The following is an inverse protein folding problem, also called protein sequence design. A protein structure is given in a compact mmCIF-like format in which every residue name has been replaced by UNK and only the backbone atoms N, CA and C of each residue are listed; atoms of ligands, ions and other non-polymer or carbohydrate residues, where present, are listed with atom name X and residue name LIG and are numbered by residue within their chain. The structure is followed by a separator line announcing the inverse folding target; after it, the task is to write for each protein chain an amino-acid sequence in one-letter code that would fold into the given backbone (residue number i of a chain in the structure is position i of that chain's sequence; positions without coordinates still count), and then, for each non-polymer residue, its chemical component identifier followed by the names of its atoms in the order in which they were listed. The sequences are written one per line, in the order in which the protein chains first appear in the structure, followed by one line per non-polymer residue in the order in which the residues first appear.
data_IF_932434592034
#
_entry.id   IF_932434592034
#
_cell.length_a   1.000
_cell.length_b   1.000
_cell.length_c   1.000
_cell.angle_alpha   90.00
_cell.angle_beta   90.00
_cell.angle_gamma   90.00
#
_symmetry.space_group_name_H-M   'P 1'
#
loop_
_entity.id
_entity.type
_entity.pdbx_description
1 polymer ?
#
# COMPACT_ATOMS: atom_id res chain seq x y z
N UNK A 1 -43.39 10.61 31.27
CA UNK A 1 -43.40 9.82 32.70
C UNK A 1 -41.41 9.73 32.05
N UNK A 2 -40.96 9.98 33.08
CA UNK A 2 -39.64 9.59 32.95
C UNK A 2 -38.90 10.06 31.82
N UNK A 3 -38.17 11.30 31.64
CA UNK A 3 -36.73 11.97 32.24
C UNK A 3 -35.51 10.79 32.66
N UNK A 4 -34.59 10.85 32.14
CA UNK A 4 -33.07 10.55 32.30
C UNK A 4 -32.44 11.57 31.45
N UNK A 5 -31.50 12.37 32.35
CA UNK A 5 -30.63 13.41 32.31
C UNK A 5 -29.44 12.94 33.25
N UNK A 6 -28.62 12.98 32.78
CA UNK A 6 -27.09 13.43 33.28
C UNK A 6 -25.54 12.67 32.84
N UNK A 7 -24.36 14.11 32.78
CA UNK A 7 -22.97 13.85 33.07
C UNK A 7 -22.35 13.13 32.16
N UNK A 8 -21.12 13.67 31.37
CA UNK A 8 -20.19 14.86 31.71
C UNK A 8 -19.01 14.17 32.26
N UNK A 9 -17.88 14.60 31.16
CA UNK A 9 -16.75 14.13 30.63
C UNK A 9 -15.80 15.19 29.91
N UNK A 10 -15.77 16.20 30.86
CA UNK A 10 -14.85 17.08 30.06
C UNK A 10 -13.21 16.52 30.78
N UNK A 11 -12.48 15.64 29.47
CA UNK A 11 -11.18 16.15 29.63
C UNK A 11 -10.47 16.31 28.79
N UNK A 12 -9.85 17.31 29.65
CA UNK A 12 -8.95 18.31 29.30
C UNK A 12 -7.69 17.65 29.17
N UNK A 13 -6.74 17.21 28.51
CA UNK A 13 -5.16 17.31 28.51
C UNK A 13 -4.43 17.69 27.51
N UNK A 14 -3.73 19.14 27.93
CA UNK A 14 -2.55 19.36 27.14
C UNK A 14 -1.93 18.94 25.95
N UNK A 15 -2.07 20.16 25.14
CA UNK A 15 -0.84 20.80 24.24
C UNK A 15 0.68 21.10 24.71
N UNK A 16 1.16 20.18 24.79
CA UNK A 16 2.63 19.79 24.96
C UNK A 16 3.50 20.18 24.10
N UNK A 17 3.79 21.62 23.17
CA UNK A 17 4.84 21.88 22.55
C UNK A 17 6.12 22.26 22.91
N UNK A 18 6.99 21.15 22.16
CA UNK A 18 8.51 21.43 22.49
C UNK A 18 8.94 21.60 20.98
N UNK A 19 8.87 22.55 20.68
CA UNK A 19 10.04 23.35 19.58
C UNK A 19 11.18 23.76 20.03
N UNK A 20 12.47 23.02 20.18
CA UNK A 20 13.80 23.26 20.43
C UNK A 20 14.69 22.99 19.05
N UNK A 21 14.18 24.61 18.68
CA UNK A 21 15.50 25.03 17.20
C UNK A 21 16.52 24.79 17.96
N UNK A 22 17.48 24.26 17.33
CA UNK A 22 19.22 24.52 17.33
C UNK A 22 19.61 24.67 15.86
N UNK A 23 19.38 26.20 15.89
CA UNK A 23 20.26 26.94 14.88
C UNK A 23 22.15 26.33 14.90
N UNK A 24 22.92 25.68 14.07
CA UNK A 24 23.76 25.27 13.60
C UNK A 24 24.40 26.39 12.41
N UNK A 25 25.04 27.55 12.65
CA UNK A 25 25.30 28.37 11.52
C UNK A 25 27.01 27.69 11.40
N UNK A 26 27.62 27.03 10.69
CA UNK A 26 29.15 26.98 10.19
C UNK A 26 29.33 25.91 8.99
N UNK A 27 30.20 26.69 7.88
CA UNK A 27 30.56 25.94 7.09
C UNK A 27 30.40 25.47 5.49
N UNK A 28 30.53 26.08 4.66
CA UNK A 28 29.91 25.44 2.99
C UNK A 28 31.69 24.77 2.84
N UNK A 29 31.64 23.18 2.74
CA UNK A 29 32.49 22.66 1.85
C UNK A 29 32.93 21.58 1.75
N UNK A 30 33.26 20.26 0.75
CA UNK A 30 32.66 20.23 -0.54
C UNK A 30 31.80 19.21 -0.38
N UNK A 31 31.62 18.88 -1.73
CA UNK A 31 30.62 17.85 -2.48
C UNK A 31 31.10 16.70 -2.58
N UNK A 32 31.16 15.59 -1.38
CA UNK A 32 31.78 14.18 -1.64
C UNK A 32 30.13 13.58 -1.42
N UNK A 33 30.13 13.17 -3.40
CA UNK A 33 29.26 12.20 -4.10
C UNK A 33 29.48 11.10 -2.84
N UNK A 34 28.70 10.98 -2.04
CA UNK A 34 28.33 9.58 -1.20
C UNK A 34 27.01 9.37 -1.86
N UNK A 35 27.67 8.12 -2.65
CA UNK A 35 26.91 6.91 -2.97
C UNK A 35 26.15 6.61 -1.97
N UNK A 36 24.86 7.07 -1.40
CA UNK A 36 23.40 6.94 -1.02
C UNK A 36 23.30 5.52 -0.96
N UNK A 37 23.98 4.28 -0.22
CA UNK A 37 24.02 2.37 -0.26
C UNK A 37 22.81 2.88 0.51
N UNK A 38 21.85 2.99 0.60
CA UNK A 38 20.25 3.10 1.27
C UNK A 38 20.13 1.88 1.50
N UNK A 39 20.78 1.37 3.61
CA UNK A 39 20.86 0.31 4.25
C UNK A 39 19.17 0.43 4.01
N UNK A 40 18.34 -0.24 3.05
CA UNK A 40 17.08 -0.97 3.32
C UNK A 40 17.31 -1.94 4.60
N UNK A 41 16.33 -1.30 5.70
CA UNK A 41 16.38 -1.80 6.86
C UNK A 41 16.18 -3.36 6.38
N UNK A 42 16.59 -4.17 7.45
CA UNK A 42 16.64 -5.25 7.27
C UNK A 42 15.61 -6.00 8.08
N UNK A 43 14.19 -6.35 7.57
CA UNK A 43 13.06 -6.99 7.46
C UNK A 43 13.54 -7.61 8.64
N UNK A 44 12.24 -7.68 10.13
CA UNK A 44 12.41 -8.62 11.07
C UNK A 44 13.16 -10.17 10.96
N UNK A 45 14.35 -9.68 11.70
CA UNK A 45 15.45 -10.55 11.64
C UNK A 45 15.15 -12.64 11.94
N UNK A 46 15.09 -13.01 10.68
CA UNK A 46 14.42 -14.49 10.41
C UNK A 46 13.26 -14.77 9.67
N UNK A 47 13.04 -13.75 9.48
CA UNK A 47 11.97 -14.39 7.64
C UNK A 47 12.36 -14.96 7.15
N UNK A 48 11.68 -16.00 6.11
CA UNK A 48 12.30 -16.34 5.11
C UNK A 48 11.63 -15.57 3.81
N UNK A 49 12.31 -15.48 2.83
CA UNK A 49 11.68 -14.62 1.84
C UNK A 49 10.16 -15.01 1.44
N UNK A 50 10.02 -16.09 1.45
CA UNK A 50 8.53 -16.37 1.53
C UNK A 50 7.53 -16.11 2.25
N UNK A 51 8.08 -15.87 3.23
CA UNK A 51 7.17 -15.13 4.29
C UNK A 51 6.99 -13.98 4.38
N UNK A 52 8.09 -13.17 3.81
CA UNK A 52 7.93 -11.67 3.67
C UNK A 52 6.62 -11.89 2.25
N UNK A 53 6.47 -12.36 1.60
CA UNK A 53 5.99 -11.97 -0.07
C UNK A 53 4.04 -12.70 0.98
N UNK A 54 4.00 -13.65 1.80
CA UNK A 54 2.71 -13.90 1.99
C UNK A 54 2.32 -12.36 3.06
N UNK A 55 2.96 -12.18 3.98
CA UNK A 55 2.71 -11.20 5.12
C UNK A 55 2.55 -9.50 4.11
N UNK A 56 3.33 -10.04 2.98
CA UNK A 56 3.12 -8.12 1.59
C UNK A 56 1.72 -8.33 0.96
N UNK A 57 1.47 -9.87 0.51
CA UNK A 57 -0.06 -10.25 -0.01
C UNK A 57 -0.81 -9.47 0.90
N UNK A 58 -0.84 -10.16 2.10
CA UNK A 58 -1.48 -10.31 3.29
C UNK A 58 -2.18 -8.60 3.66
N UNK A 59 -0.97 -7.84 3.35
CA UNK A 59 -0.87 -6.55 3.64
C UNK A 59 -1.51 -5.17 2.61
N UNK A 60 -1.23 -6.31 1.21
CA UNK A 60 -2.28 -5.50 -0.11
C UNK A 60 -3.45 -5.73 -0.10
N UNK A 61 -3.65 -6.91 0.53
CA UNK A 61 -5.06 -7.12 0.31
C UNK A 61 -6.17 -6.28 1.41
N UNK A 62 -5.57 -5.62 2.65
CA UNK A 62 -5.82 -5.58 3.84
C UNK A 62 -6.49 -4.06 3.20
N UNK A 63 -5.11 -3.33 2.26
CA UNK A 63 -4.98 -2.03 1.76
C UNK A 63 -6.04 -1.89 0.93
N UNK A 64 -5.94 -2.35 0.44
CA UNK A 64 -7.11 -2.64 -1.28
C UNK A 64 -8.11 -2.84 -0.21
N UNK A 65 -9.11 -3.38 0.56
CA UNK A 65 -9.78 -3.60 1.24
C UNK A 65 -10.71 -2.18 2.11
N UNK A 66 -9.61 -1.53 2.43
CA UNK A 66 -9.68 -0.13 2.89
C UNK A 66 -10.20 0.77 2.06
N UNK A 67 -9.90 0.93 0.79
CA UNK A 67 -10.28 1.55 0.07
C UNK A 67 -11.70 1.07 -0.76
N UNK A 68 -12.17 0.28 -0.53
CA UNK A 68 -13.41 -0.46 -0.83
C UNK A 68 -12.92 -1.07 -2.40
N UNK A 69 -12.02 -0.95 -2.65
CA UNK A 69 -11.50 -1.93 -4.11
C UNK A 69 -11.33 -3.48 -3.88
N UNK A 70 -11.81 -4.55 -4.37
CA UNK A 70 -12.14 -6.26 -4.03
C UNK A 70 -10.75 -6.78 -4.75
N UNK A 71 -10.34 -7.23 -3.45
CA UNK A 71 -8.97 -8.11 -3.97
C UNK A 71 -8.93 -8.96 -5.10
N UNK A 72 -8.33 -9.36 -5.61
CA UNK A 72 -7.85 -10.14 -6.47
C UNK A 72 -7.83 -11.52 -6.14
N UNK A 73 -8.85 -12.59 -6.24
CA UNK A 73 -8.77 -13.64 -5.28
C UNK A 73 -7.67 -14.20 -5.96
N UNK A 74 -6.88 -15.24 -4.85
CA UNK A 74 -6.10 -16.17 -5.03
C UNK A 74 -6.37 -17.40 -6.28
N UNK A 75 -5.15 -17.69 -6.94
CA UNK A 75 -5.07 -18.16 -8.32
C UNK A 75 -5.94 -19.79 -7.56
N UNK A 76 -5.87 -20.27 -6.59
CA UNK A 76 -6.14 -21.62 -6.14
C UNK A 76 -7.75 -21.74 -6.15
N UNK A 77 -8.31 -21.11 -6.10
CA UNK A 77 -9.73 -21.15 -6.52
C UNK A 77 -10.26 -21.62 -8.23
N UNK A 78 -8.87 -21.82 -9.37
CA UNK A 78 -9.49 -22.54 -10.03
C UNK A 78 -9.74 -24.17 -10.25
N UNK A 79 -9.74 -24.60 -9.21
CA UNK A 79 -9.94 -26.11 -9.48
C UNK A 79 -11.64 -26.17 -8.36
N UNK A 80 -11.86 -25.51 -7.90
CA UNK A 80 -13.26 -25.76 -7.31
C UNK A 80 -14.36 -24.85 -7.82
N UNK A 81 -15.63 -25.84 -8.55
CA UNK A 81 -16.43 -25.01 -9.61
C UNK A 81 -17.10 -24.19 -9.06
N UNK A 82 -17.31 -23.76 -7.59
CA UNK A 82 -18.05 -22.41 -7.03
C UNK A 82 -17.45 -21.19 -7.09
N UNK A 83 -16.14 -21.43 -8.10
CA UNK A 83 -15.42 -19.73 -8.29
C UNK A 83 -15.80 -20.19 -10.02
N UNK A 84 -16.45 -20.96 -10.42
CA UNK A 84 -16.92 -20.40 -11.72
C UNK A 84 -18.28 -19.31 -12.19
N UNK A 85 -18.78 -18.76 -10.93
CA UNK A 85 -19.85 -17.71 -11.50
C UNK A 85 -19.66 -16.37 -11.04
N UNK A 86 -17.93 -15.74 -11.16
CA UNK A 86 -18.02 -14.87 -11.74
C UNK A 86 -17.51 -14.70 -12.70
N UNK A 87 -18.99 -14.56 -13.88
CA UNK A 87 -18.95 -14.73 -15.21
C UNK A 87 -18.20 -13.66 -15.37
N UNK A 88 -16.83 -12.89 -15.94
CA UNK A 88 -16.48 -11.31 -16.15
C UNK A 88 -17.42 -11.02 -17.05
N UNK A 89 -18.57 -10.08 -16.52
CA UNK A 89 -19.15 -9.42 -17.45
C UNK A 89 -18.10 -8.20 -18.33
N UNK A 90 -18.05 -8.08 -19.74
CA UNK A 90 -17.45 -7.20 -20.44
C UNK A 90 -18.15 -6.20 -19.98
N UNK A 91 -17.62 -5.03 -18.50
CA UNK A 91 -16.96 -3.73 -18.28
C UNK A 91 -15.78 -3.72 -19.54
N UNK A 92 -15.85 -3.22 -20.22
CA UNK A 92 -15.01 -2.44 -21.28
C UNK A 92 -14.57 -1.19 -20.23
N UNK A 93 -14.11 -2.00 -19.34
CA UNK A 93 -12.98 -0.93 -18.48
C UNK A 93 -11.56 -0.94 -19.40
N UNK A 94 -11.97 -0.12 -19.97
CA UNK A 94 -9.85 0.23 -20.89
C UNK A 94 -8.90 0.33 -20.04
N UNK A 95 -8.21 -0.52 -20.03
CA UNK A 95 -7.51 -0.27 -18.71
C UNK A 95 -6.46 1.34 -18.78
N UNK A 96 -6.82 1.80 -18.14
CA UNK A 96 -6.73 2.90 -17.46
C UNK A 96 -5.05 2.88 -17.33
N UNK A 97 -3.91 3.21 -18.42
CA UNK A 97 -2.37 3.62 -17.85
C UNK A 97 -2.38 4.40 -17.24
N UNK A 98 -1.59 3.96 -16.15
CA UNK A 98 -1.39 4.77 -14.80
C UNK A 98 -1.01 6.55 -15.79
N UNK A 99 -2.43 7.43 -15.71
CA UNK A 99 -1.86 8.95 -16.51
C UNK A 99 -1.16 9.55 -15.84
N UNK A 100 0.29 9.63 -16.54
CA UNK A 100 0.84 10.97 -15.59
C UNK A 100 0.23 12.04 -15.24
N UNK A 101 -0.59 12.60 -16.09
CA UNK A 101 -1.76 13.79 -15.78
C UNK A 101 -2.84 13.57 -14.54
N UNK A 102 -2.62 12.00 -13.93
CA UNK A 102 -4.02 11.72 -12.84
C UNK A 102 -3.34 13.31 -11.37
N UNK A 103 -4.74 13.94 -11.71
CA UNK A 103 -4.35 14.98 -10.58
C UNK A 103 -5.24 14.33 -9.64
N UNK A 104 -5.31 13.67 -8.58
CA UNK A 104 -6.05 13.57 -7.74
C UNK A 104 -6.67 15.00 -6.56
N UNK A 105 -8.02 14.91 -6.14
CA UNK A 105 -8.96 16.10 -5.90
C UNK A 105 -7.68 16.46 -4.11
N UNK A 106 -7.86 17.65 -4.26
CA UNK A 106 -7.34 17.96 -3.38
C UNK A 106 -8.10 17.74 -1.24
N UNK A 107 -9.43 16.85 -1.72
CA UNK A 107 -9.65 16.01 -0.62
C UNK A 107 -9.17 15.14 0.44
N UNK A 108 -9.12 15.36 1.69
CA UNK A 108 -8.23 14.60 2.45
C UNK A 108 -8.31 12.58 1.96
N UNK A 109 -9.81 12.55 1.97
CA UNK A 109 -10.03 10.68 1.18
C UNK A 109 -9.04 10.19 -0.04
N UNK A 110 -9.21 11.40 -0.26
CA UNK A 110 -8.30 11.11 -2.09
C UNK A 110 -6.67 11.33 -1.61
N UNK A 111 -6.18 11.93 -1.00
CA UNK A 111 -5.01 11.83 -0.44
C UNK A 111 -4.32 10.27 0.33
N UNK A 112 -5.60 9.87 0.72
CA UNK A 112 -5.57 9.01 1.76
C UNK A 112 -5.35 7.57 1.49
N UNK A 113 -6.05 8.02 0.11
CA UNK A 113 -6.61 6.56 -0.61
C UNK A 113 -4.91 6.65 -1.85
N UNK A 114 -5.09 7.71 -2.05
CA UNK A 114 -3.82 8.06 -2.75
C UNK A 114 -2.57 7.26 -2.62
N UNK A 115 -2.09 7.80 -1.24
CA UNK A 115 -0.88 7.56 -0.08
C UNK A 115 -1.28 5.89 0.14
N UNK A 116 -2.40 5.05 0.37
CA UNK A 116 -2.91 3.67 0.03
C UNK A 116 -2.03 3.18 -1.07
N UNK A 117 -2.32 3.85 -1.86
CA UNK A 117 -1.75 3.49 -3.68
C UNK A 117 -0.75 2.90 -3.27
N UNK A 118 0.46 4.35 -2.85
CA UNK A 118 1.85 4.42 -3.00
C UNK A 118 2.47 2.98 -2.06
N UNK A 119 1.89 2.63 -0.61
CA UNK A 119 2.07 1.59 -0.44
C UNK A 119 2.34 0.48 -0.62
N UNK A 120 1.09 -0.03 -1.36
CA UNK A 120 0.38 -1.25 -2.48
C UNK A 120 1.16 -1.39 -3.45
N UNK A 121 2.05 -0.72 -3.97
CA UNK A 121 2.66 -0.34 -5.17
C UNK A 121 4.08 -0.53 -4.71
N UNK A 122 4.45 -0.04 -3.36
CA UNK A 122 6.01 -0.69 -2.99
C UNK A 122 5.93 -1.91 -2.29
N UNK A 123 4.83 -2.21 -1.77
CA UNK A 123 4.65 -3.63 -1.14
C UNK A 123 4.64 -4.99 -2.27
N UNK A 124 4.08 -4.39 -3.45
CA UNK A 124 4.08 -5.28 -4.67
C UNK A 124 5.68 -5.10 -5.53
N UNK A 125 6.18 -4.55 -5.44
CA UNK A 125 6.94 -3.97 -6.23
C UNK A 125 8.55 -5.15 -4.86
N UNK A 126 8.19 -4.75 -3.76
CA UNK A 126 9.03 -6.03 -2.97
C UNK A 126 8.70 -6.88 -3.18
N UNK A 127 7.57 -7.77 -3.11
CA UNK A 127 7.11 -8.73 -3.81
C UNK A 127 7.99 -9.50 -4.80
N UNK A 128 7.69 -8.47 -5.84
CA UNK A 128 8.49 -8.79 -7.19
C UNK A 128 10.08 -9.19 -7.02
N UNK A 129 10.81 -8.33 -6.16
CA UNK A 129 12.28 -8.57 -5.75
C UNK A 129 12.40 -9.49 -4.91
N UNK A 130 11.78 -10.09 -4.09
CA UNK A 130 11.92 -11.57 -3.88
C UNK A 130 11.81 -12.53 -4.22
N UNK A 131 10.56 -12.25 -5.27
CA UNK A 131 10.36 -13.61 -6.25
C UNK A 131 11.79 -13.72 -7.07
N UNK A 132 12.49 -12.75 -7.34
CA UNK A 132 13.74 -12.36 -7.79
C UNK A 132 14.80 -13.34 -7.33
N UNK A 133 14.84 -12.91 -5.84
CA UNK A 133 15.28 -13.46 -5.10
C UNK A 133 15.69 -15.14 -4.69
N UNK A 134 14.39 -15.54 -5.08
CA UNK A 134 14.15 -17.00 -4.96
C UNK A 134 14.40 -17.45 -6.19
N UNK A 135 15.20 -17.06 -7.20
CA UNK A 135 15.58 -17.83 -8.70
C UNK A 135 14.87 -17.39 -9.48
N UNK A 136 13.54 -16.56 -9.50
CA UNK A 136 12.59 -16.53 -10.40
C UNK A 136 11.87 -18.09 -11.06
N UNK A 137 12.41 -18.96 -10.25
CA UNK A 137 11.27 -20.26 -11.15
C UNK A 137 10.81 -20.27 -9.75
N UNK A 138 10.48 -19.91 -8.59
CA UNK A 138 9.30 -19.93 -7.54
C UNK A 138 7.67 -19.33 -8.13
N UNK A 139 6.59 -20.38 -8.59
CA UNK A 139 5.99 -20.50 -8.87
C UNK A 139 4.82 -18.93 -8.34
N UNK A 140 4.50 -19.83 -7.08
CA UNK A 140 4.27 -18.80 -5.91
C UNK A 140 4.65 -17.82 -5.72
N UNK A 141 5.79 -16.82 -5.84
CA UNK A 141 6.07 -15.86 -5.54
C UNK A 141 6.19 -14.88 -6.83
N UNK A 142 5.98 -15.73 -7.99
CA UNK A 142 5.81 -15.32 -9.44
C UNK A 142 4.84 -14.85 -9.35
N UNK A 143 3.62 -15.78 -9.46
CA UNK A 143 1.84 -15.20 -9.09
C UNK A 143 1.79 -13.95 -8.15
N UNK A 144 2.50 -14.37 -7.35
CA UNK A 144 2.06 -13.31 -6.46
C UNK A 144 2.62 -11.84 -6.71
N UNK A 145 3.99 -11.92 -7.34
CA UNK A 145 4.32 -10.55 -7.89
C UNK A 145 3.09 -10.46 -8.70
N UNK A 146 2.73 -10.78 -9.99
CA UNK A 146 1.66 -10.51 -10.71
C UNK A 146 0.43 -9.91 -10.23
N UNK A 147 -0.15 -10.44 -9.35
CA UNK A 147 -1.37 -10.59 -8.45
C UNK A 147 -1.36 -9.01 -7.71
N UNK A 148 0.23 -8.75 -7.00
CA UNK A 148 0.62 -7.28 -6.35
C UNK A 148 0.73 -6.11 -7.63
N UNK A 149 1.08 -6.60 -9.21
CA UNK A 149 1.08 -5.73 -10.13
C UNK A 149 -0.43 -5.05 -10.20
N UNK A 150 -1.09 -5.94 -10.44
CA UNK A 150 -2.31 -6.18 -10.58
C UNK A 150 -3.13 -4.72 -9.35
N UNK A 151 -2.85 -5.64 -8.45
CA UNK A 151 -3.55 -4.82 -6.94
C UNK A 151 -3.10 -3.21 -6.99
N UNK A 152 -1.69 -2.68 -7.20
CA UNK A 152 -1.26 -1.80 -7.21
C UNK A 152 -1.39 -0.94 -8.68
N UNK A 153 -2.04 -1.06 -9.77
CA UNK A 153 -2.91 -0.80 -10.93
C UNK A 153 -3.84 -0.26 -10.55
N UNK A 154 -4.66 -1.16 -9.77
CA UNK A 154 -6.22 -1.26 -9.41
C UNK A 154 -6.65 -0.17 -8.65
N UNK A 155 -5.25 -0.23 -7.36
CA UNK A 155 -4.82 1.50 -6.18
C UNK A 155 -5.42 2.40 -6.93
N UNK A 156 -4.04 2.56 -7.78
CA UNK A 156 -4.02 3.69 -8.94
C UNK A 156 -4.93 4.28 -9.55
N UNK A 157 -5.75 3.51 -10.03
CA UNK A 157 -7.16 3.77 -10.61
C UNK A 157 -7.80 4.13 -9.65
N UNK A 158 -7.86 3.72 -8.58
CA UNK A 158 -8.95 4.14 -7.53
C UNK A 158 -8.45 5.58 -6.83
N UNK A 159 -7.05 5.87 -6.70
CA UNK A 159 -6.49 7.35 -6.59
C UNK A 159 -6.69 8.07 -7.31
N UNK A 160 -7.05 7.85 -8.80
CA UNK A 160 -7.01 8.79 -10.06
C UNK A 160 -8.93 9.06 -9.95
N UNK A 161 -9.72 8.46 -9.77
CA UNK A 161 -11.06 8.28 -9.85
C UNK A 161 -11.90 9.23 -8.55
N UNK A 162 -10.29 9.34 -7.96
CA UNK A 162 -11.40 10.48 -6.95
C UNK A 162 -10.85 12.41 -7.35
N UNK A 163 -11.65 12.51 -8.86
CA UNK A 163 -11.71 14.21 -9.05
C UNK A 163 -12.86 14.15 -8.43
#
# INVERSE_FOLDING_TARGET
MTRGLLVGGCCAVAIACSAKGSQQTAARSPVSAVSDRQVVAAGPTGMTPRDEIETLDREIEAQLTSMGVRPTPPATCAADASCAQVSPQPMSVVPAAADPTCKPAASDTCKDSCTLSDSICKNADRICVLAQQLGGTDAYANETCDRGNTSCKAARERCCSCL
#
